data_IF_683913528277
#
_entry.id   IF_683913528277
#
_cell.length_a   1.000
_cell.length_b   1.000
_cell.length_c   1.000
_cell.angle_alpha   90.00
_cell.angle_beta   90.00
_cell.angle_gamma   90.00
#
_symmetry.space_group_name_H-M   'P 1'
#
loop_
_entity.id
_entity.type
_entity.pdbx_description
1 polymer ?
#
# COMPACT_ATOMS: atom_id res chain seq x y z
N UNK A 1 26.86 32.07 9.14
CA UNK A 1 27.05 30.92 8.51
C UNK A 1 27.01 30.73 6.94
N UNK A 2 27.75 30.38 6.31
CA UNK A 2 27.79 30.87 4.85
C UNK A 2 26.98 29.03 4.38
N UNK A 3 26.09 29.25 3.84
CA UNK A 3 25.44 27.88 3.36
C UNK A 3 26.43 27.07 2.31
N UNK A 4 26.50 26.36 1.87
CA UNK A 4 27.75 25.37 1.37
C UNK A 4 27.13 25.39 0.70
N UNK A 5 26.82 25.96 -0.88
CA UNK A 5 26.26 25.34 -1.66
C UNK A 5 26.87 24.79 -2.70
N UNK A 6 26.91 23.29 -2.31
CA UNK A 6 27.67 21.90 -3.50
C UNK A 6 27.64 22.45 -4.47
N UNK A 7 28.31 23.37 -4.96
CA UNK A 7 28.80 22.98 -6.93
C UNK A 7 29.59 21.89 -7.07
N UNK A 8 29.05 21.15 -7.86
CA UNK A 8 29.16 20.04 -8.22
C UNK A 8 30.04 20.36 -9.51
N UNK A 9 31.18 20.38 -9.43
CA UNK A 9 32.15 20.38 -10.51
C UNK A 9 32.31 18.82 -11.53
N UNK A 10 31.75 18.71 -12.64
CA UNK A 10 32.01 17.58 -13.34
C UNK A 10 32.49 16.49 -12.98
N UNK A 11 31.73 15.31 -12.91
CA UNK A 11 31.76 13.75 -13.59
C UNK A 11 30.91 13.19 -12.69
N UNK A 12 29.72 12.44 -13.41
CA UNK A 12 29.03 11.54 -13.04
C UNK A 12 27.76 12.23 -12.16
N UNK A 13 27.08 12.72 -12.33
CA UNK A 13 26.08 12.75 -11.16
C UNK A 13 25.65 11.60 -10.71
N UNK A 14 26.12 11.29 -9.67
CA UNK A 14 25.31 10.01 -9.25
C UNK A 14 24.56 10.63 -7.40
N UNK A 15 23.47 10.15 -7.51
CA UNK A 15 22.57 10.69 -6.18
C UNK A 15 21.93 9.66 -5.82
N UNK A 16 21.26 9.54 -4.44
CA UNK A 16 20.95 8.29 -3.45
C UNK A 16 19.19 8.87 -3.88
N UNK A 17 18.63 8.12 -3.87
CA UNK A 17 17.17 7.47 -3.52
C UNK A 17 16.77 6.96 -2.90
N UNK A 18 15.58 7.44 -1.91
CA UNK A 18 14.89 6.42 -1.43
C UNK A 18 13.76 6.34 -0.75
N UNK A 19 12.99 5.09 -0.28
CA UNK A 19 12.01 4.75 -0.18
C UNK A 19 11.67 3.39 1.29
N UNK A 20 10.57 3.67 1.99
CA UNK A 20 10.63 3.05 3.36
C UNK A 20 9.22 2.27 2.76
N UNK A 21 9.02 0.74 3.71
CA UNK A 21 7.59 0.23 4.06
C UNK A 21 7.34 -0.08 5.07
N UNK A 22 6.34 -0.24 5.94
CA UNK A 22 5.73 -1.24 7.18
C UNK A 22 5.26 -2.18 7.05
N UNK A 23 5.54 -2.69 7.63
CA UNK A 23 4.88 -4.46 8.32
C UNK A 23 3.05 -4.12 8.42
N UNK A 24 2.08 -5.03 7.93
CA UNK A 24 0.79 -5.51 8.76
C UNK A 24 0.83 -4.56 9.75
N UNK A 25 1.84 -5.13 10.75
CA UNK A 25 1.89 -4.50 12.06
C UNK A 25 1.94 -3.23 12.62
N UNK A 26 2.54 -2.66 11.40
CA UNK A 26 2.25 -1.05 11.92
C UNK A 26 1.06 -0.15 12.14
N UNK A 27 0.98 0.31 13.72
CA UNK A 27 -0.19 1.06 13.76
C UNK A 27 -1.49 1.58 12.75
N UNK A 28 -0.48 2.38 11.98
CA UNK A 28 -1.46 2.94 10.75
C UNK A 28 -1.66 1.87 9.77
N UNK A 29 -1.35 0.50 9.66
CA UNK A 29 -1.39 -0.54 8.89
C UNK A 29 -2.52 -1.42 9.38
N UNK A 30 -2.64 -1.18 10.85
CA UNK A 30 -3.26 -1.62 11.27
C UNK A 30 -4.95 -0.94 11.50
N UNK A 31 -4.69 0.16 11.36
CA UNK A 31 -5.86 1.07 11.31
C UNK A 31 -6.31 0.62 9.98
N UNK A 32 -5.64 0.95 8.75
CA UNK A 32 -5.88 0.56 7.51
C UNK A 32 -7.03 -0.83 6.75
N UNK A 33 -6.11 -1.81 7.63
CA UNK A 33 -6.62 -3.12 7.59
C UNK A 33 -7.80 -3.20 8.42
N UNK A 34 -8.17 -2.72 9.64
CA UNK A 34 -9.47 -2.73 10.14
C UNK A 34 -10.72 -1.94 9.54
N UNK A 35 -9.90 -0.67 9.30
CA UNK A 35 -11.34 -0.07 8.52
C UNK A 35 -11.52 -0.96 6.80
N UNK A 36 -10.80 -1.63 6.23
CA UNK A 36 -11.06 -2.27 4.77
C UNK A 36 -11.58 -3.54 5.20
N UNK A 37 -11.31 -4.13 6.34
CA UNK A 37 -12.42 -5.10 7.17
C UNK A 37 -13.67 -4.78 7.02
N UNK A 38 -14.00 -3.46 7.78
CA UNK A 38 -15.28 -2.80 7.80
C UNK A 38 -16.10 -2.78 6.03
N UNK A 39 -15.26 -2.38 5.11
CA UNK A 39 -15.82 -2.31 4.42
C UNK A 39 -15.98 -3.70 3.43
N UNK A 40 -15.16 -4.66 3.38
CA UNK A 40 -15.18 -5.69 2.65
C UNK A 40 -16.47 -6.84 3.79
N UNK A 41 -16.83 -6.39 5.07
CA UNK A 41 -18.03 -6.89 5.59
C UNK A 41 -19.20 -6.64 4.96
N UNK A 42 -19.56 -5.11 4.67
CA UNK A 42 -20.91 -4.99 4.00
C UNK A 42 -20.78 -4.91 2.83
N UNK A 43 -19.80 -5.11 1.89
CA UNK A 43 -19.42 -5.69 0.72
C UNK A 43 -20.25 -7.09 0.62
N UNK A 44 -19.91 -8.02 1.51
CA UNK A 44 -20.60 -9.56 1.66
C UNK A 44 -21.84 -9.37 1.40
N UNK A 45 -22.63 -8.46 2.26
CA UNK A 45 -24.02 -8.78 2.31
C UNK A 45 -24.23 -7.63 1.33
N UNK A 46 -24.39 -6.31 0.94
CA UNK A 46 -24.63 -5.48 0.00
C UNK A 46 -23.68 -5.46 -0.64
N UNK A 47 -23.33 -5.62 -2.07
CA UNK A 47 -22.31 -5.13 -3.13
C UNK A 47 -22.75 -3.57 -3.26
N UNK A 48 -23.55 -2.78 -3.00
CA UNK A 48 -24.11 -1.49 -3.47
C UNK A 48 -23.62 -0.20 -1.93
N UNK A 49 -22.86 -1.17 -0.92
CA UNK A 49 -22.86 -0.35 0.32
C UNK A 49 -21.77 0.97 -0.05
N UNK A 50 -22.45 1.70 0.47
CA UNK A 50 -21.42 2.86 0.27
C UNK A 50 -20.79 3.14 2.12
N UNK A 51 -19.34 3.40 2.01
CA UNK A 51 -18.90 2.98 2.99
C UNK A 51 -17.57 3.90 3.11
N UNK A 52 -17.22 5.42 4.20
CA UNK A 52 -16.56 5.86 4.68
C UNK A 52 -16.11 5.55 5.90
N UNK A 53 -14.99 4.23 6.22
CA UNK A 53 -14.86 3.84 7.98
C UNK A 53 -13.61 4.21 7.78
N UNK A 54 -13.49 5.28 8.88
CA UNK A 54 -11.87 5.38 9.53
C UNK A 54 -11.61 4.75 10.71
N UNK A 55 -10.21 4.48 11.26
CA UNK A 55 -10.01 3.73 12.22
C UNK A 55 -8.88 4.39 13.13
N UNK A 56 -9.00 4.46 14.24
CA UNK A 56 -7.65 4.92 15.14
C UNK A 56 -7.41 3.92 15.66
N UNK A 57 -6.42 3.69 16.22
CA UNK A 57 -5.96 2.39 17.79
C UNK A 57 -4.41 3.30 18.35
N UNK A 58 -5.21 2.72 19.12
CA UNK A 58 -3.71 3.63 20.76
C UNK A 58 -4.16 2.94 21.95
N UNK A 59 -3.31 2.48 22.33
CA UNK A 59 -3.04 1.78 23.83
C UNK A 59 -3.58 0.26 23.50
N UNK A 60 -4.81 -0.08 24.10
CA UNK A 60 -5.88 -1.37 23.86
C UNK A 60 -7.09 -1.30 23.25
N UNK A 61 -7.01 0.19 22.49
CA UNK A 61 -8.14 0.77 21.80
C UNK A 61 -8.08 0.77 20.69
N UNK A 62 -9.57 0.54 19.69
CA UNK A 62 -9.65 0.69 18.92
C UNK A 62 -10.97 1.89 18.62
N UNK A 63 -10.86 2.60 18.02
CA UNK A 63 -11.87 3.76 17.98
C UNK A 63 -12.48 3.83 15.79
N UNK A 64 -13.77 3.28 16.34
CA UNK A 64 -14.02 3.13 14.49
C UNK A 64 -15.15 3.96 14.49
N UNK A 65 -15.12 4.99 13.10
CA UNK A 65 -15.89 6.68 13.22
C UNK A 65 -15.97 6.62 11.65
N UNK A 66 -16.60 7.28 11.41
CA UNK A 66 -17.05 7.16 9.68
C UNK A 66 -18.89 7.09 9.50
N UNK A 67 -19.22 7.28 7.96
CA UNK A 67 -20.45 6.81 8.07
C UNK A 67 -20.81 5.22 6.40
N UNK A 68 -21.94 4.67 7.10
CA UNK A 68 -22.45 3.74 6.12
C UNK A 68 -23.26 3.50 5.76
N UNK A 69 -23.86 3.77 4.29
CA UNK A 69 -25.81 3.24 3.72
C UNK A 69 -25.01 2.16 3.47
N UNK A 70 -26.52 1.37 3.99
CA UNK A 70 -26.35 -0.38 3.23
C UNK A 70 -28.00 -0.80 3.23
N UNK A 71 -27.97 -1.33 2.19
CA UNK A 71 -29.59 -2.12 2.34
C UNK A 71 -29.61 -3.47 3.28
N UNK A 72 -28.38 -3.69 3.75
CA UNK A 72 -28.36 -4.74 4.94
C UNK A 72 -27.46 -4.58 5.91
N UNK A 73 -28.16 -4.11 7.09
CA UNK A 73 -27.37 -4.03 8.56
C UNK A 73 -26.47 -5.61 8.98
N UNK A 74 -25.37 -5.02 8.94
CA UNK A 74 -24.53 -5.79 10.27
C UNK A 74 -24.45 -5.42 11.48
N UNK A 75 -24.44 -6.47 12.38
CA UNK A 75 -24.69 -6.48 13.85
C UNK A 75 -23.34 -5.60 14.52
N UNK A 76 -23.13 -4.60 15.59
CA UNK A 76 -22.05 -4.61 15.82
C UNK A 76 -21.35 -5.51 16.30
N UNK A 77 -22.15 -6.56 17.06
CA UNK A 77 -21.27 -7.71 17.89
C UNK A 77 -20.71 -8.48 16.72
N UNK A 78 -21.26 -8.56 14.99
CA UNK A 78 -20.89 -9.51 14.31
C UNK A 78 -19.00 -9.05 13.40
N UNK A 79 -19.40 -7.46 13.07
CA UNK A 79 -18.48 -6.65 12.81
C UNK A 79 -17.49 -6.66 13.95
N UNK A 80 -16.99 -6.86 15.07
CA UNK A 80 -16.53 -6.74 16.09
C UNK A 80 -15.43 -8.17 15.62
N UNK A 81 -16.83 -9.19 15.58
CA UNK A 81 -15.77 -10.41 15.77
C UNK A 81 -14.61 -9.88 14.36
N UNK A 82 -15.06 -9.60 13.58
CA UNK A 82 -14.50 -9.74 12.03
C UNK A 82 -13.40 -8.77 12.26
N UNK A 83 -13.14 -7.75 13.27
CA UNK A 83 -12.00 -6.95 13.43
C UNK A 83 -11.34 -7.70 14.72
N UNK A 84 -11.71 -8.27 15.46
CA UNK A 84 -10.71 -9.40 16.43
C UNK A 84 -10.01 -10.06 15.90
N UNK A 85 -10.59 -10.79 14.90
CA UNK A 85 -10.13 -11.78 13.54
C UNK A 85 -9.03 -11.18 12.53
N UNK A 86 -9.58 -10.41 12.61
CA UNK A 86 -7.99 -9.21 12.01
C UNK A 86 -6.79 -9.12 12.28
N UNK A 87 -7.64 -8.05 13.82
CA UNK A 87 -6.31 -7.53 14.53
C UNK A 87 -5.89 -9.12 15.17
N UNK A 88 -6.21 -10.39 14.97
CA UNK A 88 -5.39 -11.94 15.55
C UNK A 88 -4.25 -12.17 14.24
N UNK A 89 -4.84 -12.04 13.13
CA UNK A 89 -4.39 -12.30 12.04
C UNK A 89 -2.78 -11.05 11.79
N UNK A 90 -3.20 -10.41 12.46
CA UNK A 90 -2.15 -9.36 12.05
C UNK A 90 -1.08 -9.98 13.54
N UNK A 91 -1.34 -10.87 13.63
CA UNK A 91 -0.32 -11.41 15.14
C UNK A 91 -0.85 -10.55 16.53
N UNK A 92 -1.61 -9.49 16.52
CA UNK A 92 -2.03 -9.31 17.96
C UNK A 92 -2.63 -10.18 18.64
N UNK A 93 -2.10 -11.11 18.78
CA UNK A 93 -3.17 -12.28 19.37
C UNK A 93 -2.39 -12.97 21.30
N UNK A 94 -1.55 -12.06 22.18
CA UNK A 94 -0.97 -12.11 22.79
C UNK A 94 -0.77 -10.69 23.91
N UNK A 95 -0.83 -11.31 24.94
CA UNK A 95 -1.39 -10.04 26.39
C UNK A 95 0.10 -9.10 26.45
N UNK A 96 1.60 -9.66 26.35
CA UNK A 96 2.13 -9.37 26.29
C UNK A 96 2.74 -8.00 25.49
N UNK A 97 2.02 -8.25 24.11
CA UNK A 97 2.28 -6.66 23.16
C UNK A 97 1.30 -5.80 23.59
N UNK A 98 0.29 -5.75 24.57
CA UNK A 98 -0.47 -4.68 25.21
C UNK A 98 -1.03 -3.85 24.37
N UNK A 99 -1.45 -4.78 22.83
CA UNK A 99 -2.75 -4.21 22.22
C UNK A 99 -3.34 -5.73 21.81
N UNK A 100 -3.80 -6.46 21.70
CA UNK A 100 -4.95 -8.14 22.13
C UNK A 100 -5.95 -7.95 21.39
N UNK A 101 -6.07 -8.53 20.52
CA UNK A 101 -7.31 -9.13 19.41
C UNK A 101 -8.36 -9.65 20.48
N UNK A 102 -8.15 -10.10 21.66
CA UNK A 102 -9.38 -10.54 22.37
C UNK A 102 -9.86 -9.53 23.35
N UNK A 103 -9.18 -8.67 23.94
CA UNK A 103 -8.99 -7.78 24.89
C UNK A 103 -9.08 -6.07 24.75
N UNK A 104 -9.15 -5.84 23.78
CA UNK A 104 -8.60 -4.72 23.16
C UNK A 104 -10.46 -4.07 22.86
N UNK A 105 -10.53 -2.67 23.90
CA UNK A 105 -11.80 -1.70 23.74
C UNK A 105 -12.02 -2.01 22.25
N UNK A 106 -13.23 -1.49 21.79
CA UNK A 106 -14.28 -0.82 20.72
C UNK A 106 -14.89 -0.06 20.77
N UNK A 107 -14.87 1.09 20.10
CA UNK A 107 -15.53 2.33 20.26
C UNK A 107 -16.28 2.67 19.55
N UNK A 108 -17.30 2.44 18.75
CA UNK A 108 -18.12 2.51 17.31
C UNK A 108 -19.04 3.58 17.57
N UNK A 109 -18.74 4.59 16.76
CA UNK A 109 -19.18 5.73 16.09
C UNK A 109 -19.69 6.22 14.82
N UNK A 110 -20.02 5.35 14.23
CA UNK A 110 -20.56 4.98 13.00
C UNK A 110 -22.21 5.43 12.31
N UNK A 111 -22.39 6.27 11.74
CA UNK A 111 -23.41 7.10 11.64
C UNK A 111 -24.24 6.58 9.82
N UNK A 112 -25.09 6.96 9.31
CA UNK A 112 -25.69 6.91 8.29
C UNK A 112 -24.63 8.18 7.40
N UNK A 113 -24.57 7.92 5.65
CA UNK A 113 -23.98 8.84 4.77
C UNK A 113 -25.07 9.81 4.79
N UNK A 114 -25.01 10.90 4.77
CA UNK A 114 -25.67 12.08 4.41
C UNK A 114 -26.36 11.79 3.00
N UNK A 115 -28.09 12.07 2.89
CA UNK A 115 -28.62 11.59 1.33
C UNK A 115 -28.48 12.92 0.74
N UNK A 116 -28.00 14.01 0.44
CA UNK A 116 -27.01 14.99 -0.08
C UNK A 116 -26.21 14.64 -1.03
N UNK A 117 -24.88 14.03 -0.35
CA UNK A 117 -24.12 13.41 -1.01
C UNK A 117 -24.46 12.65 -1.79
N UNK A 118 -25.21 11.11 -1.04
CA UNK A 118 -25.46 10.26 -2.02
C UNK A 118 -26.14 10.57 -3.80
N UNK A 119 -27.56 11.61 -3.30
CA UNK A 119 -28.03 12.00 -4.22
C UNK A 119 -27.07 13.11 -5.35
N UNK A 120 -26.36 13.28 -5.07
CA UNK A 120 -24.96 13.97 -6.32
C UNK A 120 -24.33 13.40 -6.92
N UNK A 121 -24.05 11.69 -6.43
CA UNK A 121 -23.47 11.06 -6.98
C UNK A 121 -24.06 10.16 -8.02
N UNK A 122 -25.40 9.74 -6.99
CA UNK A 122 -25.98 8.72 -8.46
C UNK A 122 -27.27 9.98 -9.79
N UNK A 123 -26.07 9.73 -10.48
CA UNK A 123 -26.75 10.28 -12.02
C UNK A 123 -27.96 9.48 -12.63
N UNK A 124 -28.62 8.29 -12.57
CA UNK A 124 -29.25 7.58 -12.80
C UNK A 124 -28.67 6.55 -12.57
N UNK A 125 -29.75 5.10 -13.25
CA UNK A 125 -29.95 3.25 -12.85
C UNK A 125 -28.35 3.03 -13.41
N UNK A 126 -28.03 3.77 -14.22
CA UNK A 126 -26.02 3.13 -14.68
C UNK A 126 -25.31 3.95 -14.79
N UNK A 127 -25.55 5.80 -13.95
CA UNK A 127 -24.24 6.61 -14.43
C UNK A 127 -23.98 6.92 -12.91
N UNK A 128 -22.85 6.86 -12.51
CA UNK A 128 -21.95 7.56 -11.62
C UNK A 128 -21.31 8.26 -11.64
N UNK A 129 -21.51 9.88 -11.04
CA UNK A 129 -20.88 10.89 -10.74
C UNK A 129 -19.09 10.52 -9.67
N UNK A 130 -18.33 11.35 -10.11
CA UNK A 130 -17.18 10.94 -8.94
C UNK A 130 -18.07 11.11 -7.33
N UNK A 131 -17.69 10.38 -6.44
CA UNK A 131 -18.00 11.02 -4.88
C UNK A 131 -17.28 11.87 -4.68
N UNK A 132 -15.87 12.35 -5.21
CA UNK A 132 -15.15 13.97 -4.13
C UNK A 132 -14.58 14.22 -5.71
N UNK A 133 -13.65 15.46 -5.67
CA UNK A 133 -12.99 16.12 -6.43
C UNK A 133 -11.62 14.98 -5.89
N UNK A 134 -10.94 14.99 -6.75
CA UNK A 134 -9.57 14.21 -6.64
C UNK A 134 -8.44 14.99 -7.30
N UNK A 135 -7.43 14.55 -7.26
CA UNK A 135 -5.99 14.31 -7.94
C UNK A 135 -5.37 13.14 -7.98
N UNK A 136 -5.69 12.20 -8.82
CA UNK A 136 -5.08 10.85 -8.62
C UNK A 136 -3.79 10.65 -9.36
N UNK A 137 -2.83 9.97 -8.74
CA UNK A 137 -1.65 9.54 -10.02
C UNK A 137 -1.09 8.16 -10.28
N UNK A 138 -1.11 7.76 -11.02
CA UNK A 138 -0.80 6.47 -11.81
C UNK A 138 0.87 6.52 -12.06
N UNK A 139 1.58 5.04 -11.89
CA UNK A 139 3.02 5.25 -12.11
C UNK A 139 3.85 3.46 -12.21
N UNK A 140 4.10 3.47 -13.61
CA UNK A 140 4.68 2.26 -13.76
C UNK A 140 6.31 2.63 -13.86
N UNK A 141 7.30 1.83 -13.80
CA UNK A 141 8.77 1.62 -14.04
C UNK A 141 9.33 0.41 -14.62
N UNK A 142 9.90 -0.04 -15.20
CA UNK A 142 10.82 -1.79 -16.05
C UNK A 142 12.11 -1.82 -15.45
N UNK A 143 12.16 -0.55 -13.75
CA UNK A 143 12.83 -1.31 -12.78
C UNK A 143 12.93 -2.60 -12.08
N UNK A 144 11.79 -3.29 -12.18
CA UNK A 144 11.47 -4.30 -10.95
C UNK A 144 10.47 -5.29 -11.72
N UNK A 145 10.74 -6.42 -11.99
CA UNK A 145 9.68 -7.32 -12.26
C UNK A 145 8.13 -7.18 -12.10
N UNK A 146 7.61 -6.03 -10.88
CA UNK A 146 6.48 -6.07 -10.58
C UNK A 146 5.82 -4.32 -11.08
N UNK A 147 6.95 -4.09 -12.20
CA UNK A 147 6.56 -2.47 -12.27
C UNK A 147 6.73 -1.49 -11.44
N UNK A 148 7.24 -1.56 -10.40
CA UNK A 148 7.67 -0.82 -8.88
C UNK A 148 9.05 -0.56 -8.86
N UNK A 149 9.06 1.67 -8.41
CA UNK A 149 10.39 1.78 -8.50
C UNK A 149 10.87 0.49 -7.84
N UNK A 150 12.68 0.84 -8.11
CA UNK A 150 13.50 -0.23 -7.17
C UNK A 150 13.79 -0.18 -5.64
N UNK A 151 13.59 1.21 -5.21
CA UNK A 151 13.71 1.40 -3.99
C UNK A 151 12.42 1.03 -2.91
N UNK A 152 10.97 1.23 -3.15
CA UNK A 152 10.24 0.41 -2.49
C UNK A 152 9.27 -0.67 -2.79
N UNK A 153 10.04 -1.10 -3.99
CA UNK A 153 9.98 -2.75 -4.72
C UNK A 153 10.67 -3.13 -3.17
N UNK A 154 11.87 -3.21 -2.78
CA UNK A 154 13.10 -4.09 -2.06
C UNK A 154 12.94 -3.54 -0.25
N UNK A 155 12.23 -2.32 -0.42
CA UNK A 155 11.62 -2.00 1.25
C UNK A 155 10.61 -3.36 1.28
N UNK A 156 9.48 -3.01 0.13
CA UNK A 156 7.83 -4.11 0.81
C UNK A 156 8.75 -5.59 0.72
N UNK A 157 9.36 -6.22 -0.35
CA UNK A 157 10.51 -7.34 -0.26
C UNK A 157 10.88 -8.11 1.14
N UNK A 158 12.04 -6.64 1.80
CA UNK A 158 12.37 -6.98 3.36
C UNK A 158 11.23 -6.83 4.21
N UNK A 159 10.18 -5.93 4.02
CA UNK A 159 9.49 -6.26 5.03
C UNK A 159 8.27 -7.51 5.06
N UNK A 160 7.83 -7.91 3.74
CA UNK A 160 7.21 -9.32 3.68
C UNK A 160 7.90 -10.78 4.00
N UNK A 161 9.10 -10.46 4.04
CA UNK A 161 10.25 -11.61 4.34
C UNK A 161 10.19 -11.53 6.14
N UNK A 162 10.51 -10.73 6.62
CA UNK A 162 10.59 -10.74 7.59
C UNK A 162 9.18 -10.61 8.88
N UNK A 163 8.49 -10.28 8.21
CA UNK A 163 7.04 -10.61 8.54
C UNK A 163 6.52 -12.03 8.75
N UNK A 164 7.06 -12.71 7.40
CA UNK A 164 6.73 -14.12 6.93
C UNK A 164 7.26 -15.14 8.11
N UNK A 165 8.36 -14.57 8.57
CA UNK A 165 9.26 -14.92 9.80
C UNK A 165 8.70 -15.23 11.46
N UNK A 166 7.28 -13.87 11.26
CA UNK A 166 6.41 -13.86 12.60
C UNK A 166 6.06 -15.47 13.35
N UNK A 167 5.65 -16.16 12.26
CA UNK A 167 4.76 -17.91 12.16
C UNK A 167 6.03 -18.62 12.63
N UNK A 168 7.03 -18.60 12.23
CA UNK A 168 8.53 -19.44 12.64
C UNK A 168 8.74 -19.10 13.93
N UNK A 169 8.29 -19.87 14.47
CA UNK A 169 8.76 -20.06 15.93
C UNK A 169 10.02 -20.68 16.35
N UNK A 170 11.02 -20.01 16.55
CA UNK A 170 12.09 -20.60 17.25
C UNK A 170 12.08 -20.83 19.25
N UNK A 171 11.97 -22.56 18.86
CA UNK A 171 11.53 -23.04 20.23
C UNK A 171 10.22 -22.45 20.91
N UNK A 172 9.39 -22.31 20.19
CA UNK A 172 7.68 -22.02 20.75
C UNK A 172 7.36 -20.71 21.22
N UNK A 173 8.19 -19.80 20.62
CA UNK A 173 8.16 -18.34 20.92
C UNK A 173 8.53 -17.16 19.90
N UNK A 174 7.65 -16.20 19.71
CA UNK A 174 7.71 -15.30 18.52
C UNK A 174 8.90 -14.07 18.82
N UNK A 175 9.67 -14.72 18.19
CA UNK A 175 11.10 -13.60 18.41
C UNK A 175 10.94 -12.64 17.96
N UNK A 176 10.55 -12.51 16.32
CA UNK A 176 10.02 -11.20 15.77
C UNK A 176 8.29 -10.66 15.88
N UNK A 177 8.35 -9.38 16.27
CA UNK A 177 6.82 -9.29 16.45
C UNK A 177 6.27 -8.10 15.39
N UNK A 178 4.77 -7.71 15.42
CA UNK A 178 4.49 -7.18 13.69
C UNK A 178 5.12 -6.76 13.78
N UNK A 179 5.42 -5.40 14.12
CA UNK A 179 5.34 -3.60 13.72
C UNK A 179 6.95 -3.72 13.58
N UNK A 180 6.80 -3.44 12.41
CA UNK A 180 8.59 -3.36 11.52
C UNK A 180 8.45 -2.09 10.46
N UNK A 181 9.33 -1.59 10.17
CA UNK A 181 9.55 -0.37 9.46
C UNK A 181 11.08 -0.69 8.52
N UNK A 182 11.00 -0.67 6.91
CA UNK A 182 12.37 -0.97 6.91
C UNK A 182 11.96 0.75 5.34
N UNK A 183 13.66 0.55 4.85
CA UNK A 183 13.84 1.63 3.94
C UNK A 183 15.17 1.21 3.10
N UNK A 184 15.21 1.57 1.90
CA UNK A 184 15.92 0.72 1.02
C UNK A 184 16.25 2.45 0.43
N UNK A 185 17.84 2.44 0.25
CA UNK A 185 18.68 3.67 -0.34
C UNK A 185 19.02 3.46 -1.44
N UNK A 186 18.81 3.64 -2.70
CA UNK A 186 19.60 3.00 -3.77
C UNK A 186 19.98 3.85 -4.84
N UNK A 187 21.20 4.24 -4.96
CA UNK A 187 22.27 4.91 -5.82
C UNK A 187 21.74 4.66 -7.78
N UNK A 188 21.49 6.06 -8.24
CA UNK A 188 21.58 6.07 -9.40
C UNK A 188 23.02 6.84 -10.16
N UNK A 189 22.95 6.71 -11.21
CA UNK A 189 23.97 7.40 -11.99
C UNK A 189 23.15 7.73 -13.30
N UNK A 190 24.14 8.58 -14.73
CA UNK A 190 23.81 8.41 -15.73
C UNK A 190 23.19 7.26 -16.54
N UNK A 191 23.21 5.96 -16.21
CA UNK A 191 22.68 5.21 -16.86
C UNK A 191 21.61 4.16 -16.28
N UNK A 192 21.39 4.93 -14.65
CA UNK A 192 20.41 4.11 -14.32
C UNK A 192 20.19 3.78 -12.64
N UNK A 193 20.48 2.68 -12.36
CA UNK A 193 20.37 2.12 -10.89
C UNK A 193 21.98 1.38 -10.80
N UNK A 194 22.64 2.10 -10.14
CA UNK A 194 24.39 1.61 -9.90
C UNK A 194 24.25 0.40 -8.84
N UNK A 195 23.63 0.73 -7.14
CA UNK A 195 24.07 -0.06 -6.43
C UNK A 195 23.17 0.19 -5.28
N UNK A 196 22.66 -0.59 -4.54
CA UNK A 196 22.11 -0.40 -3.25
C UNK A 196 22.78 0.02 -2.14
N UNK A 197 22.63 1.51 -1.58
CA UNK A 197 23.43 1.42 -0.81
C UNK A 197 23.33 1.25 0.57
N UNK A 198 21.99 1.47 0.99
CA UNK A 198 21.59 1.46 2.76
C UNK A 198 20.22 0.48 2.16
N UNK A 199 20.03 -0.66 3.10
CA UNK A 199 19.03 -1.37 3.67
C UNK A 199 19.00 -0.92 5.31
N UNK A 200 17.46 -0.31 5.39
CA UNK A 200 17.44 -0.67 6.65
C UNK A 200 16.33 -1.29 7.11
N UNK A 201 16.30 -1.78 8.68
CA UNK A 201 15.08 -2.73 9.07
C UNK A 201 15.39 -2.61 10.68
N UNK A 202 14.34 -1.83 11.08
CA UNK A 202 13.71 -1.75 12.43
C UNK A 202 12.75 -2.40 12.64
N UNK A 203 12.77 -3.52 13.72
CA UNK A 203 11.65 -4.53 13.70
C UNK A 203 11.84 -4.80 15.22
N UNK A 204 10.51 -4.90 15.94
CA UNK A 204 10.35 -5.05 16.71
C UNK A 204 10.52 -6.14 16.96
N UNK A 205 11.18 -6.56 18.87
CA UNK A 205 11.25 -8.17 18.75
C UNK A 205 11.34 -8.57 20.36
N UNK A 206 11.43 -9.86 20.87
CA UNK A 206 11.28 -10.68 22.05
C UNK A 206 12.69 -9.85 22.78
N UNK A 207 12.37 -9.54 24.19
CA UNK A 207 13.25 -9.37 25.10
C UNK A 207 14.42 -10.81 24.72
N UNK A 208 13.90 -11.58 25.07
CA UNK A 208 15.21 -12.94 24.63
C UNK A 208 15.76 -13.07 23.80
N UNK A 209 15.27 -12.25 22.66
CA UNK A 209 16.41 -12.18 21.12
C UNK A 209 17.36 -10.85 21.33
N UNK A 210 18.32 -10.67 21.74
CA UNK A 210 19.84 -9.74 21.96
C UNK A 210 19.66 -9.30 20.17
N UNK A 211 20.17 -7.55 20.50
CA UNK A 211 20.40 -7.69 19.16
C UNK A 211 21.53 -7.88 17.90
N UNK A 212 22.50 -8.42 18.64
CA UNK A 212 23.11 -9.35 17.60
C UNK A 212 22.76 -10.86 17.26
N UNK A 213 22.12 -11.57 17.81
CA UNK A 213 21.11 -12.31 17.31
C UNK A 213 19.91 -11.79 16.16
N UNK A 214 19.66 -10.99 16.40
CA UNK A 214 18.77 -10.48 15.60
C UNK A 214 19.20 -10.09 14.64
N UNK A 215 20.67 -8.95 14.73
CA UNK A 215 21.33 -8.56 13.59
C UNK A 215 21.44 -10.47 12.21
N UNK A 216 22.30 -10.90 13.04
CA UNK A 216 22.83 -12.48 12.21
C UNK A 216 21.15 -13.31 12.10
N UNK A 217 20.01 -12.90 12.42
CA UNK A 217 18.87 -13.50 12.21
C UNK A 217 18.47 -12.94 10.63
N UNK A 218 18.46 -11.57 10.56
CA UNK A 218 18.04 -10.83 9.89
C UNK A 218 18.74 -10.86 8.58
N UNK A 219 19.94 -10.35 8.73
CA UNK A 219 20.86 -10.74 7.97
C UNK A 219 20.38 -12.03 6.89
N UNK A 220 20.59 -13.35 7.69
CA UNK A 220 20.86 -14.64 6.75
C UNK A 220 19.26 -14.87 6.30
N UNK A 221 17.96 -14.59 7.43
CA UNK A 221 16.89 -14.68 6.96
C UNK A 221 15.88 -14.23 6.34
N UNK A 222 16.32 -13.02 6.41
CA UNK A 222 15.30 -11.67 5.60
C UNK A 222 16.29 -11.23 4.49
N UNK A 223 17.47 -10.71 4.85
CA UNK A 223 18.46 -9.60 3.57
C UNK A 223 18.62 -10.82 2.43
N UNK A 224 19.60 -12.06 3.16
CA UNK A 224 20.08 -12.73 1.85
C UNK A 224 19.01 -13.60 1.31
N UNK A 225 17.73 -13.75 1.57
CA UNK A 225 16.49 -14.33 1.22
C UNK A 225 15.78 -13.65 0.15
N UNK A 226 15.43 -12.03 0.50
CA UNK A 226 15.10 -11.09 -0.75
C UNK A 226 16.42 -10.87 -1.53
N UNK A 227 17.93 -10.67 -1.26
CA UNK A 227 18.07 -10.97 -2.49
C UNK A 227 18.19 -12.39 -3.70
N UNK A 228 18.50 -13.57 -2.92
CA UNK A 228 18.42 -14.75 -3.36
C UNK A 228 17.35 -14.79 -4.25
N UNK A 229 16.14 -14.41 -3.65
CA UNK A 229 14.93 -14.35 -4.46
C UNK A 229 14.83 -14.00 -6.05
N UNK A 230 15.59 -12.61 -6.01
CA UNK A 230 15.29 -11.57 -7.00
C UNK A 230 16.39 -12.01 -8.14
N UNK A 231 15.84 -11.39 -9.53
CA UNK A 231 16.70 -12.12 -10.28
C UNK A 231 17.66 -11.71 -10.60
N UNK A 232 18.91 -12.08 -11.05
CA UNK A 232 20.56 -12.16 -10.99
C UNK A 232 20.74 -10.99 -11.42
N UNK A 233 20.61 -9.49 -12.14
CA UNK A 233 20.69 -8.45 -12.83
C UNK A 233 20.53 -7.27 -10.91
N UNK A 234 19.04 -7.89 -10.51
CA UNK A 234 18.97 -7.31 -8.98
C UNK A 234 20.47 -7.42 -7.95
N UNK A 235 20.33 -8.90 -7.79
CA UNK A 235 21.08 -9.62 -6.93
C UNK A 235 22.23 -8.94 -7.11
N UNK A 236 23.32 -8.40 -8.04
CA UNK A 236 24.39 -7.67 -8.31
C UNK A 236 24.67 -6.39 -7.84
N UNK A 237 22.74 -5.63 -7.35
CA UNK A 237 23.05 -4.36 -7.23
C UNK A 237 23.57 -4.43 -5.30
N UNK A 238 23.41 -5.51 -4.75
CA UNK A 238 24.16 -5.63 -3.47
C UNK A 238 25.29 -5.82 -3.41
N UNK A 239 26.13 -4.74 -2.89
CA UNK A 239 27.96 -4.94 -3.31
C UNK A 239 28.54 -4.74 -2.07
N UNK A 240 29.52 -5.20 -2.03
CA UNK A 240 30.11 -5.02 -0.68
C UNK A 240 30.19 -3.75 0.07
N UNK A 241 29.89 -2.57 -0.67
CA UNK A 241 29.64 -1.33 0.07
C UNK A 241 28.78 -1.18 0.41
N UNK A 242 26.96 -1.80 0.34
CA UNK A 242 26.03 -2.01 0.72
C UNK A 242 25.97 -2.17 2.65
N UNK A 243 25.51 -1.07 3.03
CA UNK A 243 25.42 -1.05 4.19
C UNK A 243 23.65 -1.44 4.72
N UNK A 244 24.38 -2.22 6.20
CA UNK A 244 23.01 -3.01 6.66
C UNK A 244 22.70 -2.20 7.95
N UNK A 245 21.55 -1.64 8.62
CA UNK A 245 21.31 -1.07 9.78
C UNK A 245 20.00 -1.84 10.03
N UNK A 246 20.52 -2.86 10.94
CA UNK A 246 19.42 -2.98 11.82
C UNK A 246 19.11 -2.56 13.21
N UNK A 247 18.24 -2.24 13.46
CA UNK A 247 17.38 -1.71 14.43
C UNK A 247 18.74 -0.66 14.73
N UNK A 248 19.09 0.24 14.76
CA UNK A 248 20.11 1.25 14.72
C UNK A 248 19.92 2.01 16.10
N UNK A 249 19.03 2.34 16.36
CA UNK A 249 18.36 3.09 18.23
C UNK A 249 19.03 1.68 19.06
N UNK A 250 19.02 0.82 18.59
CA UNK A 250 18.71 -0.21 19.71
C UNK A 250 18.12 -1.08 19.89
N UNK A 251 17.14 -1.99 21.43
CA UNK A 251 16.55 -2.81 20.93
C UNK A 251 15.37 -2.16 21.09
N UNK A 252 14.41 -2.96 20.39
CA UNK A 252 12.68 -2.35 20.57
C UNK A 252 11.51 -3.82 20.55
N UNK A 253 11.68 -3.78 21.86
CA UNK A 253 10.56 -4.76 22.67
C UNK A 253 9.22 -4.30 22.62
N UNK A 254 8.64 -3.20 22.92
CA UNK A 254 7.46 -2.80 23.12
C UNK A 254 7.12 -1.81 21.51
N UNK A 255 6.16 -2.55 20.90
CA UNK A 255 5.79 -1.66 19.52
C UNK A 255 4.53 -1.77 19.33
N UNK A 256 4.01 -1.24 18.23
CA UNK A 256 2.52 -1.13 17.76
C UNK A 256 1.48 -0.17 18.54
N UNK A 257 0.42 0.01 18.34
CA UNK A 257 -0.54 0.52 19.10
C UNK A 257 -0.40 0.93 20.34
N UNK A 258 0.41 0.47 20.96
CA UNK A 258 0.68 0.90 22.39
C UNK A 258 1.80 1.75 22.86
N UNK A 259 2.40 2.22 21.57
CA UNK A 259 3.74 2.80 21.98
C UNK A 259 3.28 3.96 20.65
N UNK A 260 2.67 3.51 19.71
CA UNK A 260 2.44 4.83 18.81
C UNK A 260 0.55 4.66 18.20
N UNK A 261 0.38 5.86 17.92
CA UNK A 261 -0.62 5.93 17.61
C UNK A 261 -1.38 5.76 16.26
N UNK A 262 -1.98 5.07 15.59
CA UNK A 262 -2.09 4.36 14.24
C UNK A 262 -3.38 5.18 13.93
N UNK A 263 -3.93 5.08 12.41
CA UNK A 263 -4.75 6.15 12.12
C UNK A 263 -5.15 5.83 10.21
N UNK A 264 -6.29 5.21 10.23
CA UNK A 264 -6.39 5.14 8.67
C UNK A 264 -5.85 6.21 7.73
N UNK A 265 -4.82 6.18 7.11
CA UNK A 265 -4.80 6.84 5.44
C UNK A 265 -3.52 7.56 5.81
N UNK A 266 -2.86 7.29 6.76
CA UNK A 266 -1.72 7.88 7.18
C UNK A 266 -0.37 7.35 6.56
N UNK A 267 0.29 6.71 5.68
CA UNK A 267 0.63 5.48 4.59
C UNK A 267 0.55 5.99 3.56
N UNK A 268 -0.03 6.51 3.04
CA UNK A 268 -0.47 7.03 1.52
C UNK A 268 0.67 7.06 0.38
N UNK A 269 1.82 7.14 1.10
CA UNK A 269 3.15 7.19 0.38
C UNK A 269 3.82 5.62 -0.02
N UNK A 270 3.65 5.13 1.21
CA UNK A 270 3.63 3.45 0.85
C UNK A 270 2.67 2.74 0.14
N UNK A 271 1.08 3.24 0.23
CA UNK A 271 0.16 2.30 0.01
C UNK A 271 0.68 2.54 -2.16
N UNK A 272 1.18 3.44 -2.31
CA UNK A 272 1.44 3.82 -3.69
C UNK A 272 3.05 3.60 -4.42
N UNK A 273 3.67 4.18 -4.93
CA UNK A 273 4.78 4.34 -5.60
C UNK A 273 5.63 5.19 -4.73
N UNK A 274 6.04 5.07 -3.22
CA UNK A 274 7.28 5.93 -2.61
C UNK A 274 7.09 7.39 -2.80
N UNK A 275 8.54 7.49 -2.86
CA UNK A 275 9.09 8.77 -3.39
C UNK A 275 9.28 9.22 -5.20
N UNK A 276 8.98 8.18 -5.42
CA UNK A 276 9.55 8.10 -7.30
C UNK A 276 8.06 8.89 -7.54
N UNK A 277 6.57 8.78 -7.45
CA UNK A 277 5.63 9.44 -8.21
C UNK A 277 5.10 10.66 -7.19
N UNK A 278 4.26 11.87 -7.72
CA UNK A 278 3.46 12.65 -6.99
C UNK A 278 2.24 11.68 -6.66
N UNK A 279 2.05 11.83 -5.77
CA UNK A 279 0.91 10.99 -4.81
C UNK A 279 -0.28 12.28 -4.64
N UNK A 280 -1.64 11.71 -4.73
CA UNK A 280 -3.08 12.05 -3.82
C UNK A 280 -3.07 12.54 -3.10
N UNK A 281 -4.24 13.44 -2.25
CA UNK A 281 -4.25 13.60 -0.91
C UNK A 281 -5.20 12.68 0.08
N UNK A 282 -5.44 11.47 -0.64
CA UNK A 282 -6.62 10.88 -0.70
C UNK A 282 -6.46 9.36 -0.13
N UNK A 283 -6.91 9.07 0.89
CA UNK A 283 -6.61 7.58 1.62
C UNK A 283 -7.59 6.35 0.71
N UNK A 284 -7.17 5.07 0.93
CA UNK A 284 -7.53 4.31 0.59
C UNK A 284 -8.31 3.56 0.99
N UNK A 285 -7.82 2.72 2.51
CA UNK A 285 -8.38 2.08 2.87
C UNK A 285 -10.12 2.81 3.84
N UNK A 286 -10.98 1.73 3.81
CA UNK A 286 -12.11 1.79 4.25
C UNK A 286 -12.94 3.17 3.39
N UNK A 287 -12.45 3.48 2.64
CA UNK A 287 -13.49 3.99 1.13
C UNK A 287 -13.88 2.57 0.08
N UNK A 288 -15.05 2.43 -0.58
CA UNK A 288 -15.42 1.74 -1.89
C UNK A 288 -15.37 2.43 -2.56
N UNK A 289 -15.52 1.77 -3.74
CA UNK A 289 -15.18 1.97 -5.30
C UNK A 289 -16.26 3.22 -5.67
N UNK A 290 -16.97 3.82 -5.06
CA UNK A 290 -17.24 5.32 -5.25
C UNK A 290 -16.07 6.61 -5.56
N UNK A 291 -15.86 6.30 -4.36
CA UNK A 291 -14.60 6.85 -3.86
C UNK A 291 -13.47 6.87 -5.01
N UNK A 292 -13.53 8.41 -5.84
CA UNK A 292 -12.25 8.43 -7.00
C UNK A 292 -10.67 8.05 -5.93
N UNK A 293 -10.65 8.62 -4.82
CA UNK A 293 -9.20 8.51 -4.46
C UNK A 293 -8.62 7.19 -4.35
N UNK A 294 -9.52 6.14 -4.45
CA UNK A 294 -8.98 4.76 -4.57
C UNK A 294 -9.44 4.04 -6.14
N UNK A 295 -10.60 4.48 -6.31
CA UNK A 295 -10.69 3.42 -7.88
C UNK A 295 -10.18 4.05 -8.75
N UNK A 296 -9.56 5.23 -9.04
CA UNK A 296 -8.96 6.10 -9.96
C UNK A 296 -7.52 6.24 -9.65
N UNK A 297 -7.24 5.56 -8.49
CA UNK A 297 -5.91 5.49 -8.30
C UNK A 297 -5.52 3.92 -8.60
N UNK A 298 -6.66 2.72 -8.77
CA UNK A 298 -6.05 1.21 -9.38
C UNK A 298 -6.15 1.98 -11.00
N UNK A 299 -7.31 2.35 -11.28
CA UNK A 299 -7.32 2.95 -12.91
C UNK A 299 -5.97 3.68 -13.50
N UNK A 300 -5.10 4.94 -12.71
CA UNK A 300 -3.94 5.20 -13.17
C UNK A 300 -2.72 4.76 -12.90
N UNK A 301 -2.92 3.22 -12.02
CA UNK A 301 -1.78 2.15 -12.06
C UNK A 301 -2.21 1.41 -13.11
N UNK A 302 -3.25 1.12 -13.87
CA UNK A 302 -3.36 0.22 -15.09
C UNK A 302 -3.32 0.98 -16.54
N UNK A 303 -3.58 2.30 -16.46
CA UNK A 303 -3.03 3.13 -17.46
C UNK A 303 -1.47 2.79 -17.61
N UNK A 304 -1.06 3.31 -16.74
CA UNK A 304 0.73 3.02 -16.82
C UNK A 304 1.17 1.84 -16.94
N UNK A 305 0.27 1.27 -16.41
CA UNK A 305 0.70 -0.37 -17.07
C UNK A 305 0.37 -0.88 -18.25
N UNK A 306 -0.09 -0.20 -18.49
CA UNK A 306 -0.62 -0.61 -20.20
C UNK A 306 0.50 0.20 -21.31
N UNK A 307 0.40 1.65 -21.00
CA UNK A 307 1.54 2.51 -21.98
C UNK A 307 2.89 1.79 -21.33
N UNK A 308 3.31 1.22 -20.65
CA UNK A 308 4.91 0.67 -20.04
C UNK A 308 5.04 -0.46 -21.24
N UNK A 309 3.97 -1.31 -21.30
CA UNK A 309 3.90 -3.00 -21.72
C UNK A 309 4.05 -2.55 -23.33
N UNK A 310 3.27 -1.73 -23.66
CA UNK A 310 2.71 -1.39 -25.08
C UNK A 310 4.01 -0.25 -25.99
N UNK A 311 4.57 0.33 -25.08
CA UNK A 311 5.74 0.65 -25.91
C UNK A 311 7.19 0.38 -25.57
N UNK A 312 7.75 -0.30 -25.93
CA UNK A 312 8.96 -0.82 -25.71
C UNK A 312 10.23 0.05 -25.48
N UNK A 313 10.53 1.21 -26.20
CA UNK A 313 11.24 2.08 -25.55
C UNK A 313 10.84 3.00 -24.15
N UNK A 314 9.89 3.23 -23.64
CA UNK A 314 9.22 3.48 -22.64
C UNK A 314 9.94 2.94 -20.98
N UNK A 315 10.24 3.75 -20.72
CA UNK A 315 11.03 3.42 -19.11
C UNK A 315 10.21 3.56 -17.58
N UNK A 316 9.28 4.56 -17.84
CA UNK A 316 8.83 5.28 -16.79
C UNK A 316 7.54 6.09 -17.48
N UNK A 317 6.34 5.43 -16.61
CA UNK A 317 5.21 6.02 -17.04
C UNK A 317 4.49 7.17 -16.02
N UNK A 318 3.88 8.11 -15.75
CA UNK A 318 3.26 9.02 -15.04
C UNK A 318 1.97 8.85 -15.94
N UNK A 319 0.99 8.70 -14.90
CA UNK A 319 -0.03 9.35 -15.27
C UNK A 319 -0.80 10.58 -14.19
N UNK A 320 -1.67 11.41 -14.19
CA UNK A 320 -2.35 12.02 -14.13
C UNK A 320 -3.90 11.95 -14.57
N UNK A 321 -4.97 12.36 -13.32
CA UNK A 321 -6.22 11.57 -13.58
C UNK A 321 -6.87 12.66 -12.69
N UNK A 322 -8.09 14.06 -13.06
CA UNK A 322 -8.60 14.66 -12.09
C UNK A 322 -10.05 14.76 -12.20
N UNK A 323 -11.24 14.43 -10.90
CA UNK A 323 -12.10 14.36 -10.52
C UNK A 323 -12.50 15.19 -10.07
N UNK A 324 -13.97 15.94 -10.62
CA UNK A 324 -14.79 16.70 -9.79
C UNK A 324 -15.94 16.03 -9.44
N UNK A 325 -16.74 16.32 -8.04
CA UNK A 325 -17.72 16.25 -7.17
C UNK A 325 -18.99 16.04 -7.98
N UNK A 326 -19.44 14.78 -8.39
CA UNK A 326 -20.65 15.20 -9.12
C UNK A 326 -20.60 14.67 -10.73
N UNK A 327 -19.31 14.72 -10.89
CA UNK A 327 -19.17 14.90 -12.79
C UNK A 327 -18.52 13.17 -13.26
N UNK A 328 -19.08 12.75 -13.90
CA UNK A 328 -18.94 11.48 -14.30
C UNK A 328 -17.82 11.03 -14.95
N UNK A 329 -17.12 12.05 -15.62
CA UNK A 329 -15.81 11.77 -16.38
C UNK A 329 -14.67 12.64 -15.91
N UNK A 330 -13.51 11.86 -16.03
CA UNK A 330 -12.55 13.34 -15.03
C UNK A 330 -12.08 14.46 -16.04
N UNK A 331 -12.31 15.78 -15.39
CA UNK A 331 -12.43 16.75 -16.01
C UNK A 331 -10.95 17.36 -16.68
N UNK A 332 -10.03 16.33 -16.16
CA UNK A 332 -8.52 16.29 -17.20
C UNK A 332 -7.64 14.67 -16.74
N UNK A 333 -7.08 14.71 -17.91
CA UNK A 333 -5.68 13.07 -17.55
C UNK A 333 -4.65 13.55 -18.40
N UNK A 334 -3.86 13.33 -18.13
CA UNK A 334 -2.46 13.28 -18.85
C UNK A 334 -1.19 11.79 -18.68
N UNK A 335 -0.95 11.31 -19.96
CA UNK A 335 -0.39 10.38 -19.55
C UNK A 335 1.03 10.40 -20.46
N UNK A 336 2.43 10.37 -19.25
CA UNK A 336 3.42 10.76 -20.34
C UNK A 336 4.58 9.52 -19.82
N UNK A 337 5.17 9.71 -20.64
CA UNK A 337 6.47 9.07 -20.08
C UNK A 337 7.63 10.21 -19.82
N UNK A 338 8.14 9.87 -18.62
CA UNK A 338 8.81 10.27 -17.81
C UNK A 338 10.25 11.14 -18.16
N UNK A 339 10.98 10.03 -19.20
CA UNK A 339 11.95 10.25 -19.77
C UNK A 339 12.22 11.23 -21.07
N UNK A 340 11.47 10.76 -21.72
CA UNK A 340 11.38 11.42 -23.49
C UNK A 340 10.48 12.51 -23.45
N UNK A 341 9.74 12.96 -22.60
CA UNK A 341 8.18 13.65 -22.31
C UNK A 341 6.82 13.48 -23.37
N UNK A 342 7.25 12.35 -24.22
CA UNK A 342 6.13 11.72 -25.25
C UNK A 342 4.51 11.52 -24.59
N UNK A 343 3.66 12.13 -25.03
CA UNK A 343 2.16 11.91 -24.56
C UNK A 343 1.55 10.93 -25.17
N UNK A 344 0.78 9.91 -24.51
CA UNK A 344 0.04 9.53 -24.72
C UNK A 344 -1.84 9.60 -25.06
N UNK A 345 -2.23 8.81 -26.09
CA UNK A 345 -3.56 9.24 -25.82
C UNK A 345 -4.49 7.50 -24.98
N UNK A 346 -5.86 7.70 -24.55
CA UNK A 346 -6.70 6.75 -24.14
C UNK A 346 -6.78 5.77 -25.25
N UNK A 347 -7.56 6.49 -26.18
CA UNK A 347 -7.32 5.65 -27.68
C UNK A 347 -6.35 4.06 -28.34
N UNK A 348 -5.04 4.61 -27.95
CA UNK A 348 -4.07 3.31 -27.93
C UNK A 348 -4.80 2.68 -27.42
N UNK A 349 -4.99 2.12 -26.04
CA UNK A 349 -5.24 1.11 -25.19
C UNK A 349 -6.75 0.79 -24.69
N UNK A 350 -7.81 1.24 -26.00
CA UNK A 350 -8.96 0.63 -25.76
C UNK A 350 -9.71 1.06 -24.59
N UNK A 351 -8.98 1.99 -23.63
CA UNK A 351 -9.46 2.63 -22.31
C UNK A 351 -9.94 3.92 -22.23
N UNK A 352 -10.70 4.36 -23.25
CA UNK A 352 -12.03 5.37 -23.37
C UNK A 352 -12.81 5.76 -22.36
N UNK A 353 -13.26 4.65 -21.54
CA UNK A 353 -14.28 5.26 -20.63
C UNK A 353 -13.35 4.81 -19.09
N UNK A 354 -13.47 6.41 -18.57
CA UNK A 354 -12.59 6.36 -17.05
C UNK A 354 -13.47 6.99 -15.96
N UNK A 355 -15.23 6.62 -16.46
CA UNK A 355 -16.24 6.84 -15.50
C UNK A 355 -15.50 6.02 -14.30
N UNK A 356 -16.26 6.60 -13.01
CA UNK A 356 -16.05 5.25 -11.73
C UNK A 356 -16.81 4.43 -12.00
N UNK A 357 -17.83 4.35 -12.86
CA UNK A 357 -18.92 3.42 -12.86
C UNK A 357 -18.44 2.11 -13.73
N UNK A 358 -17.39 2.56 -15.08
CA UNK A 358 -16.43 1.46 -15.98
C UNK A 358 -15.18 1.05 -15.16
N UNK A 359 -14.63 1.72 -13.91
CA UNK A 359 -13.81 1.85 -13.09
C UNK A 359 -13.85 0.44 -12.03
N UNK A 360 -15.28 0.78 -11.76
CA UNK A 360 -15.75 -0.65 -11.00
C UNK A 360 -16.15 -1.65 -11.42
N UNK A 361 -17.16 -1.63 -12.94
CA UNK A 361 -17.31 -2.91 -13.39
C UNK A 361 -15.86 -3.75 -14.20
N UNK A 362 -15.08 -3.00 -14.66
CA UNK A 362 -13.61 -3.28 -15.49
C UNK A 362 -12.73 -4.28 -14.38
N UNK A 363 -12.45 -3.69 -12.76
CA UNK A 363 -11.76 -4.63 -11.73
C UNK A 363 -12.55 -4.87 -10.76
N UNK A 364 -13.79 -5.32 -11.11
CA UNK A 364 -14.85 -5.83 -10.07
C UNK A 364 -14.92 -5.22 -8.67
N UNK A 365 -15.18 -4.11 -8.59
CA UNK A 365 -14.88 -3.23 -7.19
C UNK A 365 -16.03 -3.57 -6.07
N UNK A 366 -16.72 -4.04 -6.85
CA UNK A 366 -18.35 -4.34 -5.80
C UNK A 366 -18.28 -5.85 -4.95
N UNK A 367 -16.55 -6.57 -4.89
CA UNK A 367 -16.80 -7.67 -4.31
C UNK A 367 -15.38 -6.97 -3.17
N UNK A 368 -15.53 -8.31 -1.84
CA UNK A 368 -14.76 -7.96 -0.86
C UNK A 368 -13.42 -7.93 -1.19
N UNK A 369 -12.70 -7.48 -1.46
CA UNK A 369 -11.25 -7.76 -2.00
C UNK A 369 -10.19 -6.20 -1.31
N UNK A 370 -10.85 -5.58 -0.46
CA UNK A 370 -10.17 -4.67 -0.07
C UNK A 370 -9.36 -5.23 1.35
N UNK A 371 -9.52 -6.05 2.15
CA UNK A 371 -8.56 -6.23 3.16
C UNK A 371 -7.16 -7.07 3.17
N UNK A 372 -7.30 -7.60 1.66
CA UNK A 372 -6.23 -8.07 0.85
C UNK A 372 -4.84 -7.32 0.13
N UNK A 373 -5.78 -6.15 -0.28
CA UNK A 373 -4.86 -4.74 -0.64
C UNK A 373 -4.35 -3.95 0.88
N UNK A 374 -4.52 -3.79 1.86
CA UNK A 374 -4.20 -3.61 2.91
C UNK A 374 -2.75 -4.02 3.29
N UNK A 375 -3.07 -5.17 3.35
CA UNK A 375 -2.15 -6.00 3.59
C UNK A 375 -1.10 -6.73 3.05
N UNK A 376 -1.44 -6.26 2.02
CA UNK A 376 -0.28 -6.97 0.63
C UNK A 376 0.41 -5.28 -0.01
N UNK A 377 -0.32 -4.43 0.39
CA UNK A 377 -0.06 -3.30 -0.52
C UNK A 377 -1.02 -3.44 -1.73
N UNK A 378 -1.07 -2.03 -2.22
CA UNK A 378 -2.32 -1.95 -3.36
C UNK A 378 -2.07 -2.16 -4.70
N UNK A 379 -0.55 -1.92 -5.11
CA UNK A 379 0.96 -2.25 -6.17
C UNK A 379 1.34 -2.83 -5.94
N UNK A 380 1.95 -3.09 -7.41
CA UNK A 380 2.94 -4.18 -7.49
C UNK A 380 2.73 -6.14 -7.20
N UNK A 381 2.08 -6.29 -7.31
CA UNK A 381 1.09 -7.14 -6.46
C UNK A 381 0.48 -8.09 -8.33
N UNK A 382 1.15 -9.41 -8.46
CA UNK A 382 0.43 -10.48 -9.47
C UNK A 382 -1.78 -10.43 -9.43
N UNK A 383 -1.97 -10.02 -10.42
CA UNK A 383 -3.28 -10.34 -10.16
C UNK A 383 -3.68 -11.70 -10.30
N UNK A 384 -4.67 -12.13 -9.27
CA UNK A 384 -5.08 -13.76 -9.60
C UNK A 384 -6.45 -14.18 -8.56
N UNK A 385 -6.90 -15.20 -9.02
CA UNK A 385 -7.96 -15.70 -8.70
C UNK A 385 -8.29 -16.26 -7.71
N UNK A 386 -9.36 -15.80 -6.57
CA UNK A 386 -9.81 -17.06 -5.57
C UNK A 386 -11.04 -17.02 -5.21
N UNK A 387 -11.34 -17.82 -5.13
CA UNK A 387 -12.63 -18.68 -4.56
C UNK A 387 -13.91 -17.74 -5.65
N UNK A 388 -13.26 -17.12 -7.12
CA UNK A 388 -14.02 -17.19 -7.95
C UNK A 388 -14.28 -14.93 -8.19
N UNK A 389 -13.15 -14.71 -7.60
CA UNK A 389 -12.88 -13.26 -7.09
C UNK A 389 -11.43 -12.89 -7.70
N UNK A 390 -11.53 -12.16 -8.54
CA UNK A 390 -10.17 -11.68 -9.04
C UNK A 390 -9.87 -10.53 -8.25
N UNK A 391 -8.41 -10.41 -8.06
CA UNK A 391 -7.59 -9.47 -7.11
C UNK A 391 -6.44 -8.99 -7.99
N UNK A 392 -6.49 -7.78 -7.49
CA UNK A 392 -5.43 -7.00 -8.28
C UNK A 392 -5.48 -6.90 -9.66
N UNK A 393 -6.98 -6.84 -9.96
CA UNK A 393 -7.51 -6.63 -11.25
C UNK A 393 -6.65 -5.89 -12.40
N UNK A 394 -5.89 -4.69 -11.46
CA UNK A 394 -5.53 -3.30 -11.97
C UNK A 394 -4.30 -3.31 -12.14
N UNK A 395 -3.49 -4.48 -11.48
CA UNK A 395 -2.12 -4.30 -11.72
C UNK A 395 -1.60 -5.62 -12.62
N UNK A 396 -0.94 -6.09 -12.76
CA UNK A 396 0.01 -6.58 -13.76
C UNK A 396 -0.26 -8.43 -13.87
N UNK A 397 -0.22 -8.86 -14.61
CA UNK A 397 -0.79 -10.36 -14.86
C UNK A 397 0.71 -10.93 -15.70
N UNK A 398 1.14 -11.79 -15.20
CA UNK A 398 1.86 -12.88 -15.96
C UNK A 398 1.57 -13.40 -17.56
N UNK A 399 0.29 -13.35 -18.10
CA UNK A 399 -0.30 -13.53 -19.05
C UNK A 399 0.30 -12.48 -20.32
N UNK A 400 0.94 -11.26 -19.77
CA UNK A 400 1.52 -10.41 -20.62
C UNK A 400 2.55 -10.53 -21.24
N UNK A 401 3.34 -11.50 -20.95
CA UNK A 401 5.01 -11.75 -21.56
C UNK A 401 4.35 -12.72 -22.20
#
# INVERSE_FOLDING_TARGET
MKSDVCIIKGNQMSYLWTSEYVSPGHPDKVADQISDTILDAYLRVDPNAKVAAETMVKGNTVYLCGEITSALAISQSDLEKDIRRTIAEIGYNREEYGFNAETCKMVFDISEQSREINQSVELGEERIGAGDQGIIFGYATKETPTFMPMAIYLAKQIINQAYGGIQTVYGGEDMIRPDMKSQVTVRYDEHGIKEIDTVLLSCCHSEKMNLQDLTEYVQRHVINKVKDNNPEHIQRLFTENTKYLINPAGTWNIGGPVTDCGLTGRKIVIDQYGADSPIGGGAFSGKDSSKVDRSAAYLGRHLALQTLLHNEECIRVLVQLAYAIGVEHPVSYRIVDQDTKTEYGLGDYGLEDLTPKAIQDRFGLLKPIYLETARRGHFGNEAYTKNGIEYYAWDFNNHFY
#
